data_IF_986254982325
#
_entry.id   IF_986254982325
#
_cell.length_a   1.000
_cell.length_b   1.000
_cell.length_c   1.000
_cell.angle_alpha   90.00
_cell.angle_beta   90.00
_cell.angle_gamma   90.00
#
_symmetry.space_group_name_H-M   'P 1'
#
loop_
_entity.id
_entity.type
_entity.pdbx_description
1 polymer ?
#
# COMPACT_ATOMS: atom_id res chain seq x y z
N UNK A 1 -16.47 31.60 -10.31
CA UNK A 1 -16.97 30.69 -9.98
C UNK A 1 -17.23 29.85 -8.72
N UNK A 2 -18.69 29.18 -8.34
CA UNK A 2 -18.42 28.99 -7.40
C UNK A 2 -18.55 26.97 -7.44
N UNK A 3 -17.00 26.99 -7.31
CA UNK A 3 -16.28 25.73 -7.38
C UNK A 3 -15.79 24.85 -5.76
N UNK A 4 -16.72 23.85 -5.94
CA UNK A 4 -16.03 22.85 -4.45
C UNK A 4 -14.70 23.44 -4.35
N UNK A 5 -14.13 23.17 -3.06
CA UNK A 5 -12.98 23.27 -2.61
C UNK A 5 -12.54 22.52 -1.38
N UNK A 6 -11.31 22.15 -0.78
CA UNK A 6 -11.46 22.16 0.14
C UNK A 6 -9.34 22.73 1.11
N UNK A 7 -9.96 24.01 1.21
CA UNK A 7 -8.85 25.10 1.83
C UNK A 7 -8.28 24.41 3.21
N UNK A 8 -8.93 23.76 4.01
CA UNK A 8 -8.56 23.58 5.43
C UNK A 8 -8.04 22.09 5.65
N UNK A 9 -8.24 21.20 4.59
CA UNK A 9 -7.73 20.28 4.68
C UNK A 9 -8.46 19.21 5.62
N UNK A 10 -10.29 19.68 5.57
CA UNK A 10 -11.44 18.92 5.60
C UNK A 10 -11.04 17.34 5.96
N UNK A 11 -11.65 16.35 6.61
CA UNK A 11 -11.35 15.43 6.39
C UNK A 11 -12.73 14.49 5.36
N UNK A 12 -13.64 15.41 5.85
CA UNK A 12 -15.12 14.80 5.15
C UNK A 12 -15.00 15.45 3.67
N UNK A 13 -14.00 16.43 2.80
CA UNK A 13 -13.69 16.35 1.28
C UNK A 13 -14.38 17.99 1.20
N UNK A 14 -14.00 18.35 -0.01
CA UNK A 14 -14.56 19.87 -0.32
C UNK A 14 -15.78 20.00 -0.30
N UNK A 15 -16.06 21.36 -0.19
CA UNK A 15 -17.16 22.33 0.29
C UNK A 15 -17.58 23.26 -0.54
N UNK A 16 -18.50 24.04 -0.87
CA UNK A 16 -19.11 25.34 -0.58
C UNK A 16 -20.02 26.39 -0.07
N UNK A 17 -19.72 27.56 -0.26
CA UNK A 17 -21.03 28.47 -0.09
C UNK A 17 -22.23 28.00 -0.54
N UNK A 18 -23.24 27.74 -0.13
CA UNK A 18 -24.54 27.86 -0.99
C UNK A 18 -25.00 28.76 -1.27
N UNK A 19 -26.18 28.65 -2.05
CA UNK A 19 -27.37 29.74 -2.45
C UNK A 19 -28.38 30.28 -1.61
N UNK A 20 -28.44 29.33 -0.76
CA UNK A 20 -29.53 28.97 0.19
C UNK A 20 -29.16 30.26 1.14
N UNK A 21 -30.09 30.99 1.68
CA UNK A 21 -29.55 31.75 2.72
C UNK A 21 -30.13 30.87 4.17
N UNK A 22 -30.61 29.72 4.28
CA UNK A 22 -30.83 29.07 5.59
C UNK A 22 -29.65 27.98 5.50
N UNK A 23 -28.67 27.44 4.42
CA UNK A 23 -27.45 26.89 4.46
C UNK A 23 -26.42 27.71 4.41
N UNK A 24 -25.41 27.72 4.90
CA UNK A 24 -24.17 28.50 4.95
C UNK A 24 -23.30 27.94 4.34
N UNK A 25 -23.12 26.47 4.11
CA UNK A 25 -21.77 25.89 3.12
C UNK A 25 -22.75 24.22 3.49
N UNK A 26 -22.33 23.81 2.22
CA UNK A 26 -22.94 22.38 2.22
C UNK A 26 -20.88 21.50 1.43
N UNK A 27 -21.21 20.51 2.29
CA UNK A 27 -20.25 19.42 1.19
C UNK A 27 -20.57 18.45 -0.08
N UNK A 28 -19.79 18.73 -0.93
CA UNK A 28 -19.49 18.13 -2.20
C UNK A 28 -19.66 16.99 -2.81
N UNK A 29 -20.34 16.38 -3.05
CA UNK A 29 -20.86 14.78 -3.21
C UNK A 29 -19.70 14.65 -5.16
N UNK A 30 -18.37 14.69 -4.26
CA UNK A 30 -17.23 14.67 -5.38
C UNK A 30 -16.48 13.25 -5.49
N UNK A 31 -17.35 12.37 -6.46
CA UNK A 31 -16.47 11.18 -6.48
C UNK A 31 -15.48 10.74 -6.05
N UNK A 32 -14.99 9.69 -5.06
CA UNK A 32 -13.71 9.34 -5.01
C UNK A 32 -13.26 9.02 -6.79
N UNK A 33 -11.94 9.66 -6.82
CA UNK A 33 -10.96 8.81 -8.36
C UNK A 33 -10.65 7.71 -7.49
N UNK A 34 -10.96 6.51 -8.40
CA UNK A 34 -10.40 5.37 -8.56
C UNK A 34 -9.21 5.34 -8.63
N UNK A 35 -8.22 5.24 -7.92
CA UNK A 35 -6.94 5.22 -7.37
C UNK A 35 -6.23 3.92 -7.64
N UNK A 36 -5.62 3.30 -8.46
CA UNK A 36 -5.60 1.90 -8.38
C UNK A 36 -4.59 1.84 -7.16
N UNK A 37 -5.32 0.33 -6.20
CA UNK A 37 -4.22 0.10 -5.26
C UNK A 37 -2.86 0.47 -4.96
N UNK A 38 -2.01 1.28 -4.31
CA UNK A 38 -0.68 1.30 -4.51
C UNK A 38 0.12 0.18 -3.40
N UNK A 39 0.08 -0.57 -3.81
CA UNK A 39 0.56 -1.77 -2.75
C UNK A 39 2.18 -1.30 -2.76
N UNK A 40 2.54 -0.78 -2.60
CA UNK A 40 4.21 -0.19 -2.54
C UNK A 40 4.83 0.95 -2.89
N UNK A 41 4.09 1.60 -1.65
CA UNK A 41 5.15 2.73 -1.03
C UNK A 41 6.59 3.36 -2.27
N UNK A 42 6.39 4.89 -2.48
CA UNK A 42 7.62 5.41 -3.16
C UNK A 42 8.10 6.30 -2.14
N UNK A 43 7.30 7.16 -1.39
CA UNK A 43 8.10 7.89 -0.21
C UNK A 43 8.24 7.03 1.16
N UNK A 44 9.59 7.89 1.30
CA UNK A 44 9.83 7.61 2.23
C UNK A 44 9.35 7.47 3.71
N UNK A 45 8.34 8.19 3.74
CA UNK A 45 7.37 7.82 4.70
C UNK A 45 6.15 6.94 4.78
N UNK A 46 5.73 6.59 3.77
CA UNK A 46 4.76 5.80 3.28
C UNK A 46 3.43 6.70 2.89
N UNK A 47 3.46 7.58 3.19
CA UNK A 47 2.28 8.70 2.86
C UNK A 47 1.56 8.16 1.56
N UNK A 48 2.51 7.53 0.64
CA UNK A 48 1.28 7.63 -1.03
C UNK A 48 1.28 5.97 -1.03
N UNK A 49 1.21 5.10 0.82
CA UNK A 49 0.78 3.97 0.43
C UNK A 49 -0.65 4.15 0.29
N UNK A 50 -1.42 3.33 -0.55
CA UNK A 50 -2.62 3.18 -0.43
C UNK A 50 -3.21 1.75 -0.97
N UNK A 51 -2.24 0.98 -0.60
CA UNK A 51 -2.43 -0.87 -0.86
C UNK A 51 -3.40 -1.23 0.49
N UNK A 52 -3.18 -3.19 0.58
CA UNK A 52 -4.55 -3.21 1.29
C UNK A 52 -3.89 -4.00 2.30
N UNK A 53 -2.26 -3.84 2.76
CA UNK A 53 -1.83 -4.73 4.01
C UNK A 53 -2.54 -4.01 5.08
N UNK A 54 -2.96 -5.11 6.14
CA UNK A 54 -3.78 -4.97 7.17
C UNK A 54 -3.55 -5.68 8.06
N UNK A 55 -1.51 -5.77 8.51
CA UNK A 55 -1.39 -6.71 9.82
C UNK A 55 -0.19 -5.97 9.84
N UNK A 56 0.43 -5.67 11.49
CA UNK A 56 1.55 -4.59 12.06
C UNK A 56 2.71 -6.18 11.54
N UNK A 57 3.67 -5.04 11.97
CA UNK A 57 5.21 -5.95 12.26
C UNK A 57 4.95 -7.07 13.15
N UNK A 58 4.52 -7.01 14.10
CA UNK A 58 4.21 -8.26 15.09
C UNK A 58 3.48 -9.05 14.25
N UNK A 59 2.46 -9.07 13.27
CA UNK A 59 1.32 -9.89 13.19
C UNK A 59 0.14 -9.63 13.65
N UNK A 60 -0.54 -8.23 14.40
CA UNK A 60 -1.77 -8.22 14.79
C UNK A 60 -2.22 -7.57 13.80
N UNK A 61 -3.59 -8.05 14.07
CA UNK A 61 -4.57 -7.86 12.78
C UNK A 61 -4.87 -6.04 13.54
N UNK A 62 -5.30 -5.07 12.18
CA UNK A 62 -5.57 -3.69 12.00
C UNK A 62 -6.77 -3.34 12.40
N UNK A 63 -7.30 -2.67 13.07
CA UNK A 63 -8.59 -2.47 13.51
C UNK A 63 -8.87 -1.55 12.59
N UNK A 64 -10.27 -1.79 12.05
CA UNK A 64 -10.88 -0.65 10.92
C UNK A 64 -11.27 0.41 11.75
N UNK A 65 -10.58 1.52 10.30
CA UNK A 65 -10.62 2.92 10.83
C UNK A 65 -11.94 3.83 10.90
N UNK A 66 -13.04 2.72 10.95
CA UNK A 66 -14.65 3.48 11.47
C UNK A 66 -14.71 2.81 12.67
N UNK A 67 -13.89 2.08 13.50
CA UNK A 67 -13.85 1.30 14.41
C UNK A 67 -13.58 2.23 15.76
N UNK A 68 -14.45 2.58 17.12
CA UNK A 68 -14.44 2.70 18.13
C UNK A 68 -13.58 2.26 19.43
N UNK A 69 -13.81 0.94 18.70
CA UNK A 69 -13.18 -0.21 19.49
C UNK A 69 -12.34 -1.16 19.33
N UNK A 70 -11.38 -1.85 20.12
CA UNK A 70 -11.16 -1.44 21.34
C UNK A 70 -10.42 -0.03 21.47
N UNK A 71 -9.97 0.44 20.63
CA UNK A 71 -9.09 1.66 20.69
C UNK A 71 -10.43 2.85 20.18
N UNK A 72 -10.76 4.08 21.18
CA UNK A 72 -11.20 5.24 20.64
C UNK A 72 -10.12 5.98 19.97
N UNK A 73 -10.68 6.52 18.76
CA UNK A 73 -9.90 7.84 18.04
C UNK A 73 -10.25 8.75 17.01
N UNK A 74 -9.70 9.88 16.39
CA UNK A 74 -10.43 10.54 15.41
C UNK A 74 -10.15 10.70 14.26
N UNK A 75 -9.65 9.26 14.06
CA UNK A 75 -9.72 8.74 12.84
C UNK A 75 -10.55 8.48 11.65
N UNK A 76 -12.00 8.81 11.75
CA UNK A 76 -12.93 7.85 11.61
C UNK A 76 -13.45 8.61 9.75
N UNK A 77 -12.58 9.68 9.67
CA UNK A 77 -12.73 10.15 8.14
C UNK A 77 -12.04 8.95 7.25
N UNK A 78 -11.05 7.70 8.23
CA UNK A 78 -10.52 6.96 7.02
C UNK A 78 -11.28 5.55 6.93
N UNK A 79 -12.58 6.10 7.09
CA UNK A 79 -13.65 4.87 6.92
C UNK A 79 -13.51 4.06 5.79
N UNK A 80 -13.51 4.98 4.81
CA UNK A 80 -13.02 4.16 3.38
C UNK A 80 -11.73 3.50 3.17
N UNK A 81 -10.65 3.27 3.98
CA UNK A 81 -9.47 3.14 3.96
C UNK A 81 -9.61 1.35 4.72
N UNK A 82 -11.26 0.50 4.89
CA UNK A 82 -11.33 -0.52 5.96
C UNK A 82 -10.26 -0.50 6.93
N UNK A 83 -9.72 -1.25 7.31
CA UNK A 83 -8.54 -1.68 8.07
C UNK A 83 -6.98 -1.93 7.84
N UNK A 84 -6.83 -0.76 6.59
CA UNK A 84 -5.47 -1.17 5.70
C UNK A 84 -4.85 -0.13 6.82
N UNK A 85 -3.42 -0.24 6.72
CA UNK A 85 -2.07 0.43 6.96
C UNK A 85 -1.91 1.77 6.47
N UNK A 86 -2.24 2.48 7.21
CA UNK A 86 -1.68 4.15 6.45
C UNK A 86 -1.15 4.56 7.35
N UNK A 87 -0.54 6.14 6.79
CA UNK A 87 -0.08 7.22 7.65
C UNK A 87 -0.65 8.48 7.04
N UNK A 88 -1.19 8.51 7.71
CA UNK A 88 -2.32 10.03 7.28
C UNK A 88 -1.26 11.59 7.76
N UNK A 89 -1.38 12.35 6.73
CA UNK A 89 -0.33 13.30 6.44
C UNK A 89 1.31 13.59 6.71
N UNK A 90 1.29 11.78 6.40
CA UNK A 90 3.04 11.92 6.18
C UNK A 90 3.97 11.50 7.67
N UNK A 91 3.36 12.00 8.48
CA UNK A 91 3.62 12.44 10.13
C UNK A 91 4.49 11.58 10.34
N UNK A 92 3.97 9.67 10.46
CA UNK A 92 5.41 8.87 10.52
C UNK A 92 6.15 8.24 10.27
N UNK A 93 7.56 8.88 11.33
CA UNK A 93 8.61 8.95 10.47
C UNK A 93 9.58 7.45 9.61
N UNK A 94 8.67 6.41 10.34
CA UNK A 94 9.00 5.04 9.97
C UNK A 94 8.05 4.55 8.92
N UNK A 95 6.92 4.98 8.33
CA UNK A 95 6.06 4.48 7.80
C UNK A 95 4.40 4.30 8.01
N UNK A 96 3.90 3.60 7.92
CA UNK A 96 2.59 3.00 7.67
C UNK A 96 2.40 2.78 8.94
N UNK A 97 0.80 2.84 9.51
CA UNK A 97 0.52 2.25 10.73
C UNK A 97 -0.65 1.75 11.11
N UNK A 98 -1.62 1.00 11.87
CA UNK A 98 -2.92 1.18 12.31
C UNK A 98 -3.26 0.56 13.78
N UNK A 99 -4.02 0.92 13.86
CA UNK A 99 -4.63 0.86 15.54
C UNK A 99 -4.71 -1.00 15.25
N UNK A 100 -4.44 -1.39 16.13
CA UNK A 100 -4.76 -2.90 16.67
C UNK A 100 -6.11 -3.13 17.30
N UNK A 101 -6.54 -4.57 16.75
CA UNK A 101 -7.42 -5.46 17.43
C UNK A 101 -7.52 -5.99 18.83
N UNK A 102 -6.03 -5.81 19.29
CA UNK A 102 -4.85 -5.95 20.68
C UNK A 102 -5.93 -5.34 21.83
N UNK A 103 -6.14 -4.68 22.67
CA UNK A 103 -6.56 -4.29 23.72
C UNK A 103 -5.43 -3.71 24.64
N UNK A 104 -4.41 -4.16 24.90
CA UNK A 104 -3.27 -4.08 24.79
C UNK A 104 -2.39 -3.12 24.42
N UNK A 105 -2.24 -3.54 22.86
CA UNK A 105 -1.87 -2.39 22.07
C UNK A 105 -2.27 -1.68 21.24
N UNK A 106 -2.50 -0.50 21.49
CA UNK A 106 -3.34 1.03 20.57
C UNK A 106 -2.93 1.14 19.17
N UNK A 107 -1.84 0.83 19.18
CA UNK A 107 -0.97 0.67 17.81
C UNK A 107 0.02 0.35 17.28
N UNK A 108 0.11 0.06 16.07
CA UNK A 108 1.88 -0.44 15.65
C UNK A 108 2.34 -0.22 14.23
N UNK A 109 3.63 0.00 13.71
CA UNK A 109 3.49 -0.11 12.38
C UNK A 109 3.15 -1.46 11.87
N UNK A 110 3.30 -1.21 10.38
CA UNK A 110 3.06 -2.19 9.74
C UNK A 110 4.32 -2.53 8.22
N UNK A 111 4.48 -3.86 8.02
CA UNK A 111 5.63 -4.30 7.33
C UNK A 111 5.04 -3.92 5.76
N UNK A 112 5.18 -2.69 5.14
CA UNK A 112 4.74 -1.98 3.86
C UNK A 112 5.38 -2.44 2.59
N UNK A 113 5.51 -3.59 2.07
CA UNK A 113 5.96 -3.66 0.38
C UNK A 113 6.40 -2.44 -0.42
N UNK A 114 7.73 -2.40 -0.40
CA UNK A 114 8.46 -1.00 -0.87
C UNK A 114 8.65 0.31 -0.03
N UNK A 115 9.45 0.05 1.22
CA UNK A 115 10.39 1.04 1.83
C UNK A 115 11.34 0.52 1.77
N UNK A 116 12.10 1.05 0.54
CA UNK A 116 13.41 1.08 0.06
C UNK A 116 14.27 -0.39 -0.15
N UNK A 117 13.50 -0.76 -1.95
CA UNK A 117 14.77 -1.36 -2.47
C UNK A 117 15.27 -0.91 -3.67
N UNK A 118 14.58 0.51 -4.23
CA UNK A 118 15.19 0.84 -4.99
C UNK A 118 16.57 1.73 -5.04
N UNK A 119 16.63 2.08 -3.53
CA UNK A 119 17.90 2.96 -3.49
C UNK A 119 19.44 2.22 -3.49
N UNK A 120 19.34 1.30 -2.71
CA UNK A 120 20.42 -0.05 -2.37
C UNK A 120 21.00 -1.07 -3.77
N UNK A 121 20.14 -0.97 -4.61
CA UNK A 121 20.33 -1.75 -5.82
C UNK A 121 19.89 -1.11 -7.29
N UNK A 122 20.53 -0.49 -7.94
CA UNK A 122 20.75 0.48 -8.77
C UNK A 122 19.21 -0.28 -9.79
N UNK A 123 18.72 -0.08 -9.48
CA UNK A 123 17.38 -0.69 -9.93
C UNK A 123 16.28 0.56 -10.89
N UNK A 124 15.83 0.84 -11.97
CA UNK A 124 14.75 2.04 -12.51
C UNK A 124 13.59 1.61 -11.77
N UNK A 125 12.86 2.60 -10.81
CA UNK A 125 11.78 2.11 -10.72
C UNK A 125 10.03 1.74 -11.45
N UNK A 126 10.14 0.75 -12.14
CA UNK A 126 8.94 0.70 -12.28
C UNK A 126 9.27 -1.14 -12.65
N UNK A 127 7.55 -1.18 -12.18
CA UNK A 127 7.66 -2.86 -11.79
C UNK A 127 7.86 -3.74 -10.90
N UNK A 128 6.70 -3.79 -9.89
CA UNK A 128 5.95 -4.57 -8.70
C UNK A 128 5.14 -5.57 -9.29
N UNK A 129 5.84 -6.92 -9.23
CA UNK A 129 5.13 -8.32 -8.66
C UNK A 129 6.28 -9.11 -8.55
N UNK A 130 6.29 -9.73 -7.51
CA UNK A 130 7.06 -10.42 -6.57
C UNK A 130 6.60 -11.41 -6.14
N UNK A 131 5.90 -12.15 -6.78
CA UNK A 131 5.01 -14.11 -6.60
C UNK A 131 6.88 -14.79 -6.25
N UNK A 132 6.34 -15.18 -4.35
CA UNK A 132 7.03 -16.32 -4.23
C UNK A 132 6.33 -17.69 -4.52
N UNK A 133 7.25 -18.51 -5.28
CA UNK A 133 6.64 -19.44 -6.15
C UNK A 133 7.78 -20.32 -5.14
N UNK A 134 7.63 -21.15 -4.41
CA UNK A 134 8.78 -21.87 -3.95
C UNK A 134 8.18 -23.32 -4.50
N UNK A 135 9.40 -23.54 -5.55
CA UNK A 135 9.18 -25.19 -5.78
C UNK A 135 10.39 -26.41 -5.62
N UNK A 136 10.25 -27.36 -5.59
CA UNK A 136 11.43 -28.27 -4.66
C UNK A 136 12.15 -28.91 -5.74
N UNK A 137 13.44 -28.36 -5.41
CA UNK A 137 14.51 -29.26 -6.54
C UNK A 137 14.52 -30.73 -6.11
N UNK A 138 13.82 -31.07 -7.21
CA UNK A 138 13.97 -32.79 -7.69
C UNK A 138 14.29 -32.75 -9.11
N UNK A 139 15.61 -32.95 -9.32
CA UNK A 139 16.20 -33.91 -10.23
C UNK A 139 15.77 -34.43 -11.62
N UNK A 140 16.19 -33.67 -12.55
CA UNK A 140 15.66 -34.08 -14.33
C UNK A 140 17.07 -33.48 -14.83
N UNK A 141 17.82 -34.64 -15.68
CA UNK A 141 18.59 -34.02 -16.24
C UNK A 141 18.79 -33.76 -17.78
N UNK A 142 17.65 -32.89 -18.41
CA UNK A 142 17.60 -33.48 -19.68
C UNK A 142 16.88 -31.44 -19.84
N UNK A 143 16.77 -30.53 -19.40
CA UNK A 143 16.32 -28.90 -20.11
C UNK A 143 17.29 -28.43 -20.36
N UNK A 144 17.44 -28.38 -21.73
CA UNK A 144 18.31 -27.49 -23.02
C UNK A 144 17.53 -26.08 -22.90
N UNK A 145 18.29 -25.17 -22.47
CA UNK A 145 18.03 -23.84 -22.70
C UNK A 145 17.11 -22.87 -24.00
N UNK A 146 17.22 -24.08 -25.14
CA UNK A 146 16.46 -23.65 -25.99
C UNK A 146 14.83 -23.91 -26.07
N UNK A 147 14.40 -25.01 -25.13
CA UNK A 147 13.05 -25.36 -24.50
C UNK A 147 12.24 -24.41 -23.56
N UNK A 148 12.81 -23.78 -22.90
CA UNK A 148 12.48 -22.26 -22.19
C UNK A 148 11.90 -21.20 -23.28
N UNK A 149 12.49 -21.00 -24.25
CA UNK A 149 11.85 -20.09 -24.58
C UNK A 149 10.92 -20.44 -25.91
N UNK A 150 10.47 -21.37 -25.53
CA UNK A 150 8.51 -21.34 -26.29
C UNK A 150 7.75 -21.88 -25.68
N UNK A 151 7.46 -21.37 -24.39
CA UNK A 151 6.58 -21.36 -23.69
C UNK A 151 6.65 -19.59 -23.07
N UNK A 152 7.14 -18.84 -23.95
CA UNK A 152 7.38 -17.87 -23.39
C UNK A 152 5.70 -16.69 -24.35
N UNK A 153 5.22 -17.59 -25.13
CA UNK A 153 4.36 -16.69 -25.86
C UNK A 153 2.46 -16.82 -25.36
N UNK A 154 2.45 -17.62 -24.70
CA UNK A 154 0.96 -17.72 -23.85
C UNK A 154 0.48 -17.37 -22.98
N UNK A 155 1.77 -16.94 -21.64
CA UNK A 155 1.06 -16.18 -20.70
C UNK A 155 2.11 -15.16 -20.25
N UNK A 156 1.05 -13.56 -20.14
CA UNK A 156 1.71 -12.43 -19.80
C UNK A 156 2.04 -12.33 -18.30
N UNK A 157 3.53 -12.94 -18.08
CA UNK A 157 3.46 -12.80 -16.58
C UNK A 157 4.90 -12.06 -16.53
N UNK A 158 4.92 -11.53 -16.17
CA UNK A 158 6.87 -10.07 -15.89
C UNK A 158 7.29 -11.17 -15.17
N UNK A 159 8.99 -11.66 -15.17
CA UNK A 159 9.67 -11.95 -14.90
C UNK A 159 10.95 -11.93 -14.99
N UNK A 160 12.03 -11.13 -14.57
CA UNK A 160 13.40 -10.99 -14.37
C UNK A 160 14.26 -11.63 -14.19
N UNK A 161 15.04 -12.55 -15.07
CA UNK A 161 16.22 -13.80 -14.52
C UNK A 161 17.31 -12.58 -14.00
N UNK A 162 17.88 -13.31 -12.50
CA UNK A 162 18.79 -13.11 -12.66
C UNK A 162 19.80 -14.32 -11.78
N UNK A 163 20.68 -14.84 -12.65
CA UNK A 163 21.52 -15.95 -12.20
C UNK A 163 23.16 -15.51 -11.66
N UNK A 164 22.73 -15.77 -10.16
CA UNK A 164 24.46 -15.13 -9.83
C UNK A 164 25.38 -16.88 -9.27
N UNK A 165 25.72 -16.94 -9.91
CA UNK A 165 26.86 -18.05 -9.34
C UNK A 165 27.96 -17.48 -8.36
N UNK A 166 27.97 -17.77 -7.43
CA UNK A 166 29.17 -17.37 -6.78
C UNK A 166 30.40 -19.15 -6.94
N UNK A 167 31.54 -19.06 -7.53
CA UNK A 167 31.92 -20.09 -7.07
C UNK A 167 33.27 -19.77 -6.06
N UNK A 168 33.24 -20.60 -5.34
CA UNK A 168 34.49 -20.80 -4.43
C UNK A 168 35.41 -21.76 -5.13
N UNK A 169 36.42 -21.04 -4.15
CA UNK A 169 37.69 -21.09 -5.10
C UNK A 169 38.44 -22.69 -4.70
N UNK A 170 39.12 -22.95 -5.78
CA UNK A 170 39.95 -24.45 -6.07
C UNK A 170 40.69 -24.05 -7.45
#
# INVERSE_FOLDING_TARGET
ENKCRNPDLEPNGPWCYTTDPAQRWEYCDIPKCGTPPNECSTTAGGADYFGHVNTTVSGRTCMRWDSQSPHSHDYGYAKDQENYCRNPYGKAAKGPWCYTTDPEKIWEYCNIPCLVQCLQANFPCRQVQCYMVIMPLQDSPNITVESLHHMEHNIQLNTCHRVLFQIHGG
#
